data_IF_429424280080
#
_entry.id   IF_429424280080
#
_cell.length_a   1.000
_cell.length_b   1.000
_cell.length_c   1.000
_cell.angle_alpha   90.00
_cell.angle_beta   90.00
_cell.angle_gamma   90.00
#
_symmetry.space_group_name_H-M   'P 1'
#
loop_
_entity.id
_entity.type
_entity.pdbx_description
1 polymer ?
#
# COMPACT_ATOMS: atom_id res chain seq x y z
N UNK A 1 14.50 26.10 -3.78
CA UNK A 1 13.93 24.31 -3.90
C UNK A 1 12.36 24.82 -4.17
N UNK A 2 11.90 24.02 -4.83
CA UNK A 2 10.22 24.27 -4.75
C UNK A 2 9.80 22.62 -4.05
N UNK A 3 8.92 23.05 -2.88
CA UNK A 3 8.06 22.01 -2.36
C UNK A 3 7.33 21.87 -3.25
N UNK A 4 7.01 20.60 -3.83
CA UNK A 4 6.13 19.64 -4.62
C UNK A 4 5.19 19.40 -3.57
N UNK A 5 3.95 19.66 -3.47
CA UNK A 5 2.78 19.53 -2.72
C UNK A 5 1.93 18.15 -3.80
N UNK A 6 1.76 17.38 -2.47
CA UNK A 6 1.08 15.72 -3.14
C UNK A 6 -0.20 16.59 -3.74
N UNK A 7 -0.20 16.22 -5.28
CA UNK A 7 -1.72 16.35 -6.13
C UNK A 7 -2.74 15.99 -4.98
N UNK A 8 -3.66 16.55 -4.72
CA UNK A 8 -4.47 15.23 -4.13
C UNK A 8 -5.53 15.00 -5.53
N UNK A 9 -5.46 15.29 -6.73
CA UNK A 9 -7.18 15.06 -7.04
C UNK A 9 -6.37 14.48 -8.91
N UNK A 10 -6.78 13.74 -9.03
CA UNK A 10 -6.36 13.02 -10.74
C UNK A 10 -6.76 11.25 -10.40
N UNK A 11 -8.39 11.14 -10.12
CA UNK A 11 -8.66 10.23 -10.62
C UNK A 11 -9.61 10.16 -11.48
N UNK A 12 -8.11 10.21 -12.94
CA UNK A 12 -8.37 9.25 -14.24
C UNK A 12 -8.63 7.89 -13.64
N UNK A 13 -9.87 7.83 -13.81
CA UNK A 13 -10.88 6.63 -14.16
C UNK A 13 -10.13 5.99 -15.87
N UNK A 14 -8.65 5.44 -15.77
CA UNK A 14 -8.70 4.45 -17.01
C UNK A 14 -7.92 3.41 -16.74
N UNK A 15 -8.67 2.27 -17.21
CA UNK A 15 -8.21 1.25 -17.39
C UNK A 15 -7.20 0.96 -18.28
N UNK A 16 -5.93 1.23 -17.61
CA UNK A 16 -4.66 0.59 -18.77
C UNK A 16 -4.01 -0.18 -17.59
N UNK A 17 -3.04 -1.32 -17.66
CA UNK A 17 -2.57 -2.45 -16.76
C UNK A 17 -1.26 -1.36 -15.95
N UNK A 18 -1.52 -0.16 -15.64
CA UNK A 18 -0.62 0.48 -14.94
C UNK A 18 -0.63 0.16 -12.94
N UNK A 19 0.14 0.06 -12.70
CA UNK A 19 -0.21 -0.39 -11.15
C UNK A 19 0.37 0.44 -9.97
N UNK A 20 -1.51 1.16 -9.39
CA UNK A 20 -1.45 2.38 -8.93
C UNK A 20 -0.33 2.70 -8.16
N UNK A 21 0.70 1.81 -7.53
CA UNK A 21 1.61 2.43 -6.83
C UNK A 21 3.10 3.11 -7.52
N UNK A 22 2.83 2.19 -9.03
CA UNK A 22 3.39 2.39 -10.18
C UNK A 22 3.22 4.14 -10.37
N UNK A 23 2.16 4.63 -10.27
CA UNK A 23 1.54 5.47 -10.79
C UNK A 23 1.82 6.68 -9.52
N UNK A 24 1.44 6.43 -8.06
CA UNK A 24 1.94 7.13 -6.91
C UNK A 24 3.11 7.70 -7.22
N UNK A 25 4.10 6.39 -7.61
CA UNK A 25 6.04 7.19 -7.81
C UNK A 25 6.18 8.11 -8.65
N UNK A 26 5.30 7.79 -10.06
CA UNK A 26 5.53 8.68 -11.37
C UNK A 26 5.27 10.22 -11.00
N UNK A 27 4.55 10.28 -10.03
CA UNK A 27 4.06 11.87 -9.26
C UNK A 27 5.25 12.40 -9.33
N UNK A 28 6.46 11.87 -8.93
CA UNK A 28 8.12 12.19 -7.81
C UNK A 28 9.17 12.13 -8.94
N UNK A 29 9.71 12.76 -10.39
CA UNK A 29 10.42 12.70 -11.18
C UNK A 29 11.80 12.80 -11.03
N UNK A 30 11.78 13.17 -9.81
CA UNK A 30 13.38 13.70 -9.01
C UNK A 30 13.96 12.25 -7.81
N UNK A 31 12.48 10.89 -7.99
CA UNK A 31 13.04 10.34 -7.13
C UNK A 31 12.59 8.73 -8.41
N UNK A 32 13.34 8.46 -8.42
CA UNK A 32 13.39 6.83 -9.04
C UNK A 32 13.25 5.75 -8.27
N UNK A 33 12.05 5.20 -8.21
CA UNK A 33 11.59 3.67 -7.27
C UNK A 33 12.24 3.03 -8.03
N UNK A 34 12.49 1.99 -7.16
CA UNK A 34 13.47 0.60 -7.25
C UNK A 34 12.36 -0.20 -6.75
N UNK A 35 11.38 -1.41 -7.58
CA UNK A 35 11.09 -2.17 -7.21
C UNK A 35 11.18 -3.30 -6.31
N UNK A 36 12.62 -3.55 -6.72
CA UNK A 36 13.34 -4.71 -5.64
C UNK A 36 13.01 -4.53 -4.25
N UNK A 37 12.70 -3.15 -3.92
CA UNK A 37 12.78 -2.99 -2.53
C UNK A 37 11.61 -2.92 -1.90
N UNK A 38 11.46 -2.95 -0.70
CA UNK A 38 10.16 -2.91 -0.12
C UNK A 38 9.40 -1.47 0.21
N UNK A 39 8.44 -1.54 -0.44
CA UNK A 39 7.45 -0.59 -0.60
C UNK A 39 7.23 1.05 0.75
N UNK A 40 7.67 0.62 1.54
CA UNK A 40 7.87 1.44 2.58
C UNK A 40 9.08 2.03 2.56
N UNK A 41 9.70 1.35 2.36
CA UNK A 41 11.53 1.70 2.36
C UNK A 41 11.50 2.53 1.33
N UNK A 42 10.90 2.54 -0.14
CA UNK A 42 11.19 4.01 -0.99
C UNK A 42 10.42 4.72 -0.71
N UNK A 43 9.30 4.68 -0.02
CA UNK A 43 8.28 5.70 0.44
C UNK A 43 9.17 7.12 1.62
N UNK A 44 9.82 6.10 2.65
CA UNK A 44 10.71 6.91 3.42
C UNK A 44 11.87 7.60 2.52
N UNK A 45 12.62 6.99 1.67
CA UNK A 45 13.60 7.50 0.92
C UNK A 45 12.84 8.69 0.18
N UNK A 46 11.72 8.31 -0.75
CA UNK A 46 11.32 9.33 -1.21
C UNK A 46 10.70 11.04 0.30
N UNK A 47 10.47 10.50 1.39
CA UNK A 47 10.26 12.05 1.95
C UNK A 47 11.45 12.40 2.75
N UNK A 48 12.78 11.53 2.50
CA UNK A 48 14.00 12.40 2.88
C UNK A 48 14.52 12.76 1.28
N UNK A 49 14.14 12.79 0.03
CA UNK A 49 14.62 13.40 -0.80
C UNK A 49 14.07 14.89 -1.27
N UNK A 50 12.66 14.60 -0.63
CA UNK A 50 11.52 15.62 -0.81
C UNK A 50 11.63 16.53 0.59
N UNK A 51 12.32 15.94 1.32
CA UNK A 51 12.50 16.72 2.43
C UNK A 51 11.15 17.65 3.31
N UNK A 52 10.31 16.54 3.58
CA UNK A 52 8.94 16.93 3.98
C UNK A 52 9.37 16.88 5.19
N UNK A 53 8.47 18.10 6.42
CA UNK A 53 8.76 17.62 7.91
C UNK A 53 8.05 16.62 7.96
N UNK A 54 8.65 16.14 8.93
CA UNK A 54 7.63 14.76 9.44
C UNK A 54 6.08 14.73 9.77
N UNK A 55 5.47 16.22 10.53
CA UNK A 55 4.17 16.71 10.85
C UNK A 55 3.76 17.58 9.87
N UNK A 56 4.19 18.02 8.43
CA UNK A 56 3.78 18.60 7.60
C UNK A 56 2.49 18.02 6.90
N UNK A 57 1.75 18.96 6.10
CA UNK A 57 0.58 18.77 5.62
C UNK A 57 1.28 17.72 4.29
N UNK A 58 2.64 18.06 3.34
CA UNK A 58 2.69 17.03 2.46
C UNK A 58 2.79 16.03 2.34
N UNK A 59 3.63 15.67 4.10
CA UNK A 59 3.70 14.02 3.95
C UNK A 59 2.59 13.25 4.45
N UNK A 60 1.64 14.19 5.15
CA UNK A 60 0.45 13.66 5.49
C UNK A 60 -0.05 13.17 4.02
N UNK A 61 -0.63 14.33 3.35
CA UNK A 61 -1.35 13.95 1.60
C UNK A 61 -0.16 12.76 0.92
N UNK A 62 1.12 12.92 0.99
CA UNK A 62 1.94 12.09 0.34
C UNK A 62 1.63 10.11 1.01
N UNK A 63 1.92 10.19 2.23
CA UNK A 63 1.11 9.11 2.94
C UNK A 63 -0.36 8.33 2.80
N UNK A 64 -1.31 9.43 2.69
CA UNK A 64 -2.61 9.28 2.33
C UNK A 64 -2.71 8.56 1.16
N UNK A 65 -2.46 9.54 0.23
CA UNK A 65 -1.67 8.89 -1.46
C UNK A 65 -1.26 7.65 -1.43
N UNK A 66 -0.45 7.56 -1.07
CA UNK A 66 0.44 5.61 -0.77
C UNK A 66 -0.62 5.01 -0.73
N UNK A 67 -1.17 4.98 0.53
CA UNK A 67 -2.29 3.86 0.97
C UNK A 67 -3.08 3.74 0.55
N UNK A 68 -3.60 4.96 -0.09
CA UNK A 68 -4.76 4.33 -1.52
C UNK A 68 -4.13 3.58 -2.65
N UNK A 69 -3.31 4.15 -3.11
CA UNK A 69 -2.10 3.31 -3.80
C UNK A 69 -2.09 1.97 -3.52
N UNK A 70 -1.61 1.64 -2.64
CA UNK A 70 -1.63 0.28 -1.85
C UNK A 70 -2.84 -0.59 -2.15
N UNK A 71 -3.63 0.10 -1.21
CA UNK A 71 -5.09 -0.31 -1.33
C UNK A 71 -5.86 -1.17 -2.53
N UNK A 72 -5.55 -0.22 -3.50
CA UNK A 72 -6.16 -0.40 -4.92
C UNK A 72 -5.29 -1.09 -5.62
N UNK A 73 -3.34 -1.14 -5.62
CA UNK A 73 -2.89 -2.71 -5.94
C UNK A 73 -3.56 -4.19 -5.41
N UNK A 74 -3.83 -3.72 -4.05
CA UNK A 74 -3.99 -4.82 -3.01
C UNK A 74 -5.65 -5.46 -3.79
N UNK A 75 -6.85 -5.01 -4.12
CA UNK A 75 -7.88 -5.06 -4.50
C UNK A 75 -7.83 -5.67 -6.11
N UNK A 76 -6.55 -4.87 -6.71
CA UNK A 76 -6.68 -5.55 -7.72
C UNK A 76 -5.55 -7.19 -8.29
N UNK A 77 -4.81 -7.03 -7.39
CA UNK A 77 -4.10 -8.70 -7.12
C UNK A 77 -5.35 -9.33 -6.14
N UNK A 78 -6.05 -9.18 -5.36
CA UNK A 78 -6.92 -10.04 -4.25
C UNK A 78 -7.85 -10.22 -4.31
N UNK A 79 -9.03 -9.40 -5.22
CA UNK A 79 -10.01 -8.92 -5.54
C UNK A 79 -10.20 -7.52 -4.39
N UNK A 80 -11.55 -7.02 -4.97
CA UNK A 80 -11.88 -5.48 -4.47
C UNK A 80 -12.67 -5.77 -3.29
N UNK A 81 -13.43 -6.75 -3.71
CA UNK A 81 -14.57 -7.31 -2.46
C UNK A 81 -14.46 -7.69 -1.40
N UNK A 82 -14.69 -7.06 -0.30
CA UNK A 82 -14.38 -7.51 1.00
C UNK A 82 -15.32 -8.48 1.53
N UNK A 83 -16.25 -8.54 0.83
CA UNK A 83 -17.08 -9.87 1.35
C UNK A 83 -16.81 -11.18 0.46
N UNK A 84 -16.19 -10.97 -0.62
CA UNK A 84 -16.17 -12.36 -1.54
C UNK A 84 -14.78 -13.43 -0.59
N UNK A 85 -15.52 -14.23 -0.07
CA UNK A 85 -15.15 -15.74 0.60
C UNK A 85 -13.40 -15.92 -0.14
N UNK A 86 -13.73 -16.07 -1.44
CA UNK A 86 -12.77 -16.10 -2.54
C UNK A 86 -11.38 -15.53 -2.57
N UNK A 87 -11.80 -14.04 -2.36
CA UNK A 87 -10.75 -12.83 -2.21
C UNK A 87 -9.97 -13.61 -0.65
N UNK A 88 -10.66 -13.24 0.15
CA UNK A 88 -10.08 -14.08 1.68
C UNK A 88 -9.32 -15.46 1.65
N UNK A 89 -10.08 -16.54 0.97
CA UNK A 89 -8.92 -17.61 0.49
C UNK A 89 -7.83 -17.74 -0.09
N UNK A 90 -7.84 -16.71 -1.70
CA UNK A 90 -6.75 -16.04 -2.00
C UNK A 90 -5.63 -15.92 -1.05
N UNK A 91 -5.87 -14.81 0.01
CA UNK A 91 -5.05 -14.35 0.53
C UNK A 91 -4.73 -15.33 1.42
N UNK A 92 -5.38 -16.45 1.89
CA UNK A 92 -4.95 -17.00 2.87
C UNK A 92 -4.17 -18.42 2.17
N UNK A 93 -3.53 -18.80 1.34
CA UNK A 93 -3.04 -19.35 0.13
C UNK A 93 -2.05 -18.71 0.21
N UNK A 94 -1.89 -17.05 -0.36
CA UNK A 94 -0.23 -16.75 -0.41
C UNK A 94 0.39 -16.45 0.98
N UNK A 95 -0.43 -16.31 2.29
CA UNK A 95 0.24 -16.15 3.72
C UNK A 95 0.40 -17.80 3.90
N UNK A 96 -0.06 -18.53 3.36
CA UNK A 96 0.47 -20.27 3.45
C UNK A 96 -0.22 -20.39 4.43
N UNK A 97 -1.91 -20.45 5.07
CA UNK A 97 -2.21 -20.62 6.13
C UNK A 97 -2.54 -21.92 5.90
N UNK A 98 -2.84 -23.06 6.37
CA UNK A 98 -3.63 -24.23 5.96
C UNK A 98 -3.99 -24.89 7.16
N UNK A 99 -4.76 -25.41 7.76
CA UNK A 99 -6.01 -25.65 6.21
C UNK A 99 -6.36 -24.31 6.24
N UNK A 100 -6.76 -23.85 4.82
CA UNK A 100 -7.65 -23.04 4.43
C UNK A 100 -9.34 -22.83 4.90
N UNK A 101 -9.10 -21.75 5.60
CA UNK A 101 -10.81 -21.45 6.38
C UNK A 101 -11.85 -21.37 5.19
N UNK A 102 -12.74 -22.34 5.51
CA UNK A 102 -13.98 -22.15 5.02
C UNK A 102 -15.34 -21.22 5.04
N UNK A 103 -14.86 -20.04 5.58
CA UNK A 103 -15.67 -19.03 5.57
C UNK A 103 -15.27 -17.69 5.66
N UNK A 104 -15.77 -16.57 5.76
CA UNK A 104 -15.47 -15.29 5.81
C UNK A 104 -14.81 -14.96 7.09
N UNK A 105 -15.49 -15.14 8.26
CA UNK A 105 -15.17 -14.87 9.54
C UNK A 105 -13.60 -15.29 9.63
N UNK A 106 -13.58 -16.31 9.77
CA UNK A 106 -12.14 -17.41 10.40
C UNK A 106 -10.70 -16.72 9.35
N UNK A 107 -10.94 -16.66 7.72
CA UNK A 107 -10.16 -15.96 7.11
C UNK A 107 -9.61 -14.71 7.40
N UNK A 108 -10.26 -13.75 8.00
CA UNK A 108 -10.29 -12.30 8.17
C UNK A 108 -9.27 -11.93 9.77
N UNK A 109 -10.28 -13.29 10.74
CA UNK A 109 -9.67 -13.25 11.70
C UNK A 109 -8.09 -13.71 11.95
N UNK A 110 -7.84 -15.15 10.90
CA UNK A 110 -6.58 -15.14 11.13
C UNK A 110 -5.59 -14.43 10.28
N UNK A 111 -5.88 -13.98 9.02
CA UNK A 111 -5.30 -12.74 8.13
C UNK A 111 -4.76 -11.30 8.93
N UNK A 112 -5.61 -11.16 9.87
CA UNK A 112 -5.38 -10.00 11.03
C UNK A 112 -4.71 -10.58 12.46
N UNK A 113 -4.53 -11.42 12.79
CA UNK A 113 -3.50 -11.83 13.53
C UNK A 113 -2.02 -12.56 13.29
N UNK A 114 -1.90 -12.64 11.65
CA UNK A 114 -0.63 -12.65 11.30
C UNK A 114 -0.45 -11.33 10.73
N UNK A 115 -0.75 -10.39 10.26
CA UNK A 115 -1.03 -8.89 9.44
C UNK A 115 -0.37 -7.99 10.77
N UNK A 116 -0.93 -8.50 11.86
CA UNK A 116 -0.57 -8.17 13.78
C UNK A 116 1.04 -8.15 14.11
N UNK A 117 1.15 -8.78 13.43
CA UNK A 117 2.71 -9.79 14.29
C UNK A 117 3.33 -8.79 13.58
N UNK A 118 3.10 -8.77 12.51
CA UNK A 118 4.04 -7.86 10.86
C UNK A 118 3.89 -6.42 11.19
N UNK A 119 2.80 -6.13 11.48
CA UNK A 119 2.69 -4.25 11.97
C UNK A 119 3.55 -3.86 12.59
N UNK A 120 3.74 -4.68 14.37
CA UNK A 120 4.12 -4.44 15.21
C UNK A 120 5.48 -4.44 15.30
N UNK A 121 6.55 -5.04 14.11
CA UNK A 121 7.69 -5.33 14.33
C UNK A 121 8.22 -3.76 13.12
N UNK A 122 7.21 -3.46 12.22
CA UNK A 122 7.03 -2.22 11.67
C UNK A 122 7.14 -0.89 12.20
N UNK A 123 5.77 -0.55 12.86
CA UNK A 123 6.40 0.29 13.89
C UNK A 123 6.96 0.73 15.02
N UNK A 124 7.68 -0.18 15.65
CA UNK A 124 8.69 -0.31 16.44
C UNK A 124 9.84 0.35 15.78
N UNK A 125 10.33 1.12 14.41
CA UNK A 125 11.07 1.53 13.46
C UNK A 125 11.06 3.11 13.74
N UNK A 126 9.97 3.63 14.07
CA UNK A 126 9.66 4.73 13.86
C UNK A 126 10.17 5.98 15.18
#
# INVERSE_FOLDING_TARGET
>A
MVRKTPNPGTTRRIQSGAKPIEEFFAQYPDFRHDETKPLWSQFRALCKRYKWDKDGLEINLARNSFRDAMISEFGRIYGEDGASLESWQKLCRVLRIDPIPENLKDCREIVNERASVFTYFQTSKL
#
